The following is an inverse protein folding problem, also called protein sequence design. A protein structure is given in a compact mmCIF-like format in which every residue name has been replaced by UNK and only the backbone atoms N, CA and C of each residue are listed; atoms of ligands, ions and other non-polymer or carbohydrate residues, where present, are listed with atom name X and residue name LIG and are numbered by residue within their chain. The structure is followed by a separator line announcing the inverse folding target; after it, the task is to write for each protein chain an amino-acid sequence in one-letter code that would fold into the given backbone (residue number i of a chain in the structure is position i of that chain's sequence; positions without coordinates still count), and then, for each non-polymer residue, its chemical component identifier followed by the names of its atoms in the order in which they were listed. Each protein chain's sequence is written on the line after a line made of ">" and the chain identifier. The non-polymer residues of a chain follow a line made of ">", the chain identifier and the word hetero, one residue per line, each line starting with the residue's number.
data_IF_840095128226
#
_entry.id   IF_840095128226
#
_cell.length_a   1.000
_cell.length_b   1.000
_cell.length_c   1.000
_cell.angle_alpha   90.00
_cell.angle_beta   90.00
_cell.angle_gamma   90.00
#
_symmetry.space_group_name_H-M   'P 1'
#
loop_
_entity.id
_entity.type
_entity.pdbx_description
1 polymer ?
#
# COMPACT_ATOMS: atom_id res chain seq x y z
N UNK A 1 -30.25 -3.66 -12.40
CA UNK A 1 -30.41 -2.06 -12.11
C UNK A 1 -28.85 -1.84 -10.75
N UNK A 2 -29.22 -2.80 -10.03
CA UNK A 2 -28.69 -2.96 -8.59
C UNK A 2 -26.70 -3.58 -9.03
N UNK A 3 -26.85 -4.27 -9.87
CA UNK A 3 -25.36 -5.11 -10.16
C UNK A 3 -24.42 -3.90 -10.69
N UNK A 4 -25.18 -3.08 -12.26
CA UNK A 4 -24.40 -2.19 -12.82
C UNK A 4 -24.46 -0.95 -11.87
N UNK A 5 -25.25 -0.64 -10.72
CA UNK A 5 -24.27 0.46 -9.97
C UNK A 5 -23.57 0.02 -8.92
N UNK A 6 -23.33 -1.31 -8.19
CA UNK A 6 -22.51 -2.12 -7.80
C UNK A 6 -21.30 -2.00 -8.84
N UNK A 7 -21.07 -2.54 -9.50
CA UNK A 7 -19.47 -2.66 -10.54
C UNK A 7 -19.44 -1.28 -10.83
N UNK A 8 -20.57 -0.20 -10.52
CA UNK A 8 -20.00 1.76 -10.94
C UNK A 8 -19.21 1.86 -9.85
N UNK A 9 -19.70 2.20 -8.88
CA UNK A 9 -19.19 1.83 -7.06
C UNK A 9 -18.06 1.35 -7.08
N UNK A 10 -18.04 0.28 -7.52
CA UNK A 10 -16.70 0.09 -7.44
C UNK A 10 -15.16 0.01 -8.20
N UNK A 11 -15.70 0.66 -9.44
CA UNK A 11 -14.86 1.20 -10.73
C UNK A 11 -14.66 2.62 -10.49
N UNK A 12 -14.84 3.06 -9.50
CA UNK A 12 -14.90 4.58 -9.60
C UNK A 12 -13.68 5.03 -9.74
N UNK A 13 -13.79 5.73 -10.69
CA UNK A 13 -12.09 6.38 -10.94
C UNK A 13 -11.06 5.69 -11.45
N UNK A 14 -11.61 4.45 -11.75
CA UNK A 14 -10.82 3.32 -12.85
C UNK A 14 -11.18 2.71 -14.00
N UNK A 15 -11.02 3.63 -15.34
CA UNK A 15 -11.84 2.99 -16.30
C UNK A 15 -11.28 1.44 -16.71
N UNK A 16 -10.00 1.47 -16.35
CA UNK A 16 -9.13 0.07 -17.15
C UNK A 16 -10.08 -0.96 -16.16
N UNK A 17 -9.65 -0.38 -14.82
CA UNK A 17 -10.17 -2.37 -13.72
C UNK A 17 -11.91 -1.92 -13.94
N UNK A 18 -12.66 -1.11 -14.54
CA UNK A 18 -14.04 -1.15 -15.05
C UNK A 18 -14.18 -2.13 -16.29
N UNK A 19 -13.20 -1.71 -17.19
CA UNK A 19 -12.90 -2.37 -18.56
C UNK A 19 -12.68 -4.29 -18.58
N UNK A 20 -11.83 -4.18 -17.12
CA UNK A 20 -11.09 -5.54 -16.81
C UNK A 20 -12.30 -6.42 -16.25
N UNK A 21 -13.06 -5.97 -15.58
CA UNK A 21 -14.28 -6.65 -14.86
C UNK A 21 -15.57 -7.01 -15.32
N UNK A 22 -15.73 -6.47 -17.10
CA UNK A 22 -16.39 -6.66 -17.62
C UNK A 22 -16.17 -7.72 -18.96
N UNK A 23 -14.70 -7.95 -19.36
CA UNK A 23 -13.84 -8.54 -19.94
C UNK A 23 -14.16 -10.08 -19.07
N UNK A 24 -13.69 -9.61 -17.92
CA UNK A 24 -13.93 -11.35 -16.80
C UNK A 24 -15.21 -11.75 -16.66
N UNK A 25 -16.22 -10.87 -16.41
CA UNK A 25 -17.57 -11.36 -16.64
C UNK A 25 -17.81 -12.17 -18.05
N UNK A 26 -17.78 -11.57 -18.94
CA UNK A 26 -17.53 -12.31 -20.16
C UNK A 26 -17.22 -13.32 -20.99
N UNK A 27 -15.96 -13.57 -19.22
CA UNK A 27 -14.77 -15.20 -19.85
C UNK A 27 -15.91 -16.04 -19.29
N UNK A 28 -16.14 -15.71 -17.80
CA UNK A 28 -17.13 -16.61 -16.56
C UNK A 28 -18.52 -16.98 -16.83
N UNK A 29 -19.09 -16.32 -17.28
CA UNK A 29 -20.45 -16.29 -17.40
C UNK A 29 -21.22 -16.79 -18.93
N UNK A 30 -22.28 -17.35 -19.25
CA UNK A 30 -23.01 -17.60 -20.59
C UNK A 30 -23.52 -16.38 -20.93
N UNK A 31 -23.12 -16.47 -22.19
CA UNK A 31 -24.29 -15.26 -23.47
C UNK A 31 -25.75 -15.17 -22.99
N UNK A 32 -26.09 -13.91 -22.24
CA UNK A 32 -27.66 -13.96 -22.05
C UNK A 32 -27.61 -12.64 -20.99
N UNK A 33 -28.99 -12.57 -20.36
CA UNK A 33 -29.09 -12.20 -19.33
C UNK A 33 -28.82 -12.32 -17.67
N UNK A 34 -27.86 -11.86 -17.11
CA UNK A 34 -27.05 -12.63 -15.65
C UNK A 34 -28.18 -12.01 -14.57
N UNK A 35 -27.96 -13.08 -14.21
CA UNK A 35 -28.55 -13.16 -12.52
C UNK A 35 -27.72 -12.78 -11.60
N UNK A 36 -28.23 -11.92 -10.83
CA UNK A 36 -27.85 -10.83 -10.10
C UNK A 36 -26.89 -12.04 -9.19
N UNK A 37 -26.85 -13.04 -8.62
CA UNK A 37 -26.20 -13.89 -7.96
C UNK A 37 -25.17 -14.50 -8.37
N UNK A 38 -25.20 -14.88 -10.27
CA UNK A 38 -24.17 -15.10 -10.88
C UNK A 38 -23.39 -14.14 -10.82
N UNK A 39 -24.02 -12.89 -11.45
CA UNK A 39 -22.46 -11.83 -11.28
C UNK A 39 -22.19 -11.79 -9.77
N UNK A 40 -22.71 -11.83 -8.65
CA UNK A 40 -22.03 -11.50 -7.50
C UNK A 40 -20.75 -12.44 -7.23
N UNK A 41 -21.00 -13.51 -7.91
CA UNK A 41 -20.41 -15.41 -7.82
C UNK A 41 -19.46 -14.41 -8.51
N UNK A 42 -18.96 -14.64 -9.96
CA UNK A 42 -18.26 -14.33 -10.89
C UNK A 42 -17.66 -13.19 -10.31
N UNK A 43 -18.16 -11.77 -9.58
CA UNK A 43 -17.26 -10.89 -9.40
C UNK A 43 -16.74 -11.01 -7.81
N UNK A 44 -17.20 -12.38 -7.18
CA UNK A 44 -16.70 -12.51 -5.81
C UNK A 44 -15.34 -12.77 -5.71
N UNK A 45 -14.21 -12.44 -6.59
CA UNK A 45 -12.63 -11.88 -6.23
C UNK A 45 -12.84 -10.65 -6.28
N UNK A 46 -12.95 -9.58 -5.22
CA UNK A 46 -12.56 -8.73 -4.96
C UNK A 46 -11.27 -9.41 -4.33
N UNK A 47 -10.12 -8.78 -3.94
CA UNK A 47 -9.04 -9.12 -3.29
C UNK A 47 -9.63 -8.46 -1.82
N UNK A 48 -9.93 -9.24 -0.63
CA UNK A 48 -10.24 -8.74 0.49
C UNK A 48 -9.12 -7.29 1.05
N UNK A 49 -8.23 -7.79 0.44
CA UNK A 49 -6.83 -6.80 1.06
C UNK A 49 -6.22 -6.27 -0.60
N UNK A 50 -5.97 -5.07 -0.67
CA UNK A 50 -4.86 -4.18 -2.00
C UNK A 50 -3.61 -3.77 -1.04
N UNK A 51 -3.06 -3.82 -1.84
CA UNK A 51 -1.46 -2.60 -1.96
C UNK A 51 -2.09 -1.44 -0.98
N UNK A 52 -2.81 -0.62 -1.36
CA UNK A 52 -3.33 0.45 -1.25
C UNK A 52 -3.61 0.43 0.47
N UNK A 53 -3.90 -0.25 0.67
CA UNK A 53 -4.47 -0.14 2.35
C UNK A 53 -3.45 -1.10 3.02
N UNK A 54 -2.45 -1.28 2.54
CA UNK A 54 -1.56 -2.03 3.02
C UNK A 54 -0.58 -0.49 3.45
N UNK A 55 -0.49 0.35 2.28
CA UNK A 55 0.27 1.42 2.07
C UNK A 55 -0.44 2.56 3.38
N UNK A 56 -1.96 2.69 3.14
CA UNK A 56 -2.38 3.68 3.79
C UNK A 56 -2.18 2.90 5.61
N UNK A 57 -2.57 2.09 5.91
CA UNK A 57 -1.84 1.16 7.31
C UNK A 57 -0.73 1.39 8.08
N UNK A 58 0.30 1.38 6.92
CA UNK A 58 1.79 1.59 7.36
C UNK A 58 1.90 3.11 7.79
N UNK A 59 1.43 4.31 6.21
CA UNK A 59 2.01 5.14 6.85
C UNK A 59 0.97 6.02 8.03
N UNK A 60 -0.05 5.61 8.25
CA UNK A 60 -1.48 5.61 9.74
C UNK A 60 -0.53 5.59 10.66
N UNK A 61 0.24 4.31 10.64
CA UNK A 61 0.96 3.69 11.76
C UNK A 61 0.16 2.98 12.49
N UNK A 62 -0.92 2.19 11.75
CA UNK A 62 -1.71 1.10 11.79
C UNK A 62 -1.20 0.10 11.93
N UNK A 63 -0.37 -0.27 12.97
CA UNK A 63 0.66 -1.50 12.97
C UNK A 63 -0.35 -2.76 12.81
N UNK A 64 -1.47 -3.04 13.33
CA UNK A 64 -2.20 -4.16 13.19
C UNK A 64 -2.75 -4.40 12.22
N UNK A 65 -3.54 -3.59 11.86
CA UNK A 65 -4.32 -3.58 10.38
C UNK A 65 -3.21 -3.43 9.48
N UNK A 66 -2.02 -2.96 9.78
CA UNK A 66 -0.96 -3.36 8.26
C UNK A 66 -0.56 -4.98 8.35
N UNK A 67 -0.16 -5.56 9.43
CA UNK A 67 0.02 -6.76 9.53
C UNK A 67 -1.37 -7.92 8.67
N UNK A 68 -2.50 -7.33 9.63
CA UNK A 68 -3.62 -7.82 9.21
C UNK A 68 -3.48 -7.85 7.41
N UNK A 69 -3.49 -6.86 6.50
CA UNK A 69 -3.80 -6.69 5.41
C UNK A 69 -2.59 -7.60 4.91
N UNK A 70 -0.92 -7.29 5.22
CA UNK A 70 0.30 -8.02 4.67
C UNK A 70 -0.04 -9.14 4.58
N UNK A 71 -0.66 -9.59 5.98
CA UNK A 71 -0.81 -11.54 5.99
C UNK A 71 -1.83 -12.19 5.00
N UNK A 72 -3.23 -11.23 4.62
CA UNK A 72 -4.06 -11.70 3.35
C UNK A 72 -3.21 -11.19 2.03
N UNK A 73 -2.45 -10.41 1.92
CA UNK A 73 -2.01 -10.33 0.62
C UNK A 73 -0.68 -11.17 0.41
N UNK A 74 -0.15 -11.75 1.37
CA UNK A 74 0.59 -12.92 1.48
C UNK A 74 -0.04 -14.72 1.28
N UNK A 75 -0.99 -14.58 1.77
CA UNK A 75 -2.19 -15.69 1.42
C UNK A 75 -2.97 -15.85 0.17
N UNK A 76 -3.03 -14.94 -0.41
CA UNK A 76 -3.36 -14.56 -1.82
C UNK A 76 -2.65 -14.41 -3.03
N UNK A 77 -1.31 -14.90 -2.40
CA UNK A 77 -0.17 -15.02 -3.53
C UNK A 77 0.28 -13.64 -4.39
N UNK A 78 -0.03 -12.32 -3.85
CA UNK A 78 0.66 -11.55 -4.35
C UNK A 78 1.67 -11.32 -4.12
N UNK A 79 2.48 -10.93 -5.24
CA UNK A 79 4.37 -10.70 -5.52
C UNK A 79 4.78 -9.89 -4.47
N UNK A 80 5.73 -10.35 -3.51
CA UNK A 80 6.51 -9.76 -2.81
C UNK A 80 7.16 -8.16 -3.71
N UNK A 81 7.55 -8.74 -4.52
CA UNK A 81 8.47 -7.64 -5.25
C UNK A 81 7.52 -6.07 -5.48
N UNK A 82 6.03 -6.79 -5.63
CA UNK A 82 5.49 -5.23 -5.90
C UNK A 82 5.00 -4.51 -4.58
N UNK A 83 4.89 -5.19 -3.21
CA UNK A 83 4.69 -4.81 -2.44
C UNK A 83 5.86 -3.93 -1.94
N UNK A 84 6.62 -4.42 -1.72
CA UNK A 84 8.67 -3.76 -1.61
C UNK A 84 8.21 -2.23 -2.58
N UNK A 85 7.81 -2.57 -3.94
CA UNK A 85 8.21 -1.18 -4.69
C UNK A 85 7.17 -0.05 -4.01
N UNK A 86 6.00 -0.54 -3.82
CA UNK A 86 4.76 0.40 -3.11
C UNK A 86 5.34 1.12 -1.62
N UNK A 87 5.89 0.17 -0.83
CA UNK A 87 6.81 0.76 0.64
C UNK A 87 7.91 1.82 0.31
N UNK A 88 8.75 1.39 -0.84
CA UNK A 88 10.26 2.37 -1.43
C UNK A 88 9.29 3.60 -1.70
N UNK A 89 8.25 3.17 -2.46
CA UNK A 89 7.72 4.45 -3.32
C UNK A 89 6.94 5.69 -2.55
N UNK A 90 6.41 5.08 -0.89
CA UNK A 90 5.99 5.87 0.10
C UNK A 90 7.19 6.32 0.50
N UNK A 91 8.06 5.66 1.03
CA UNK A 91 9.34 6.28 1.68
C UNK A 91 10.17 7.64 1.01
N UNK A 92 9.91 6.96 -0.21
CA UNK A 92 10.28 8.27 -1.44
C UNK A 92 9.79 9.61 -1.04
N UNK A 93 8.45 9.23 -1.27
CA UNK A 93 7.74 10.44 -1.18
C UNK A 93 7.52 11.27 -0.04
N UNK A 94 7.51 10.21 1.40
CA UNK A 94 7.78 10.85 2.37
C UNK A 94 9.04 11.92 2.83
N UNK A 95 9.80 11.65 2.53
CA UNK A 95 10.99 12.12 2.36
C UNK A 95 11.45 13.66 1.62
N UNK A 96 10.32 12.94 0.45
CA UNK A 96 10.10 14.76 -0.31
C UNK A 96 9.58 15.47 0.47
N UNK A 97 8.85 15.01 1.00
CA UNK A 97 7.81 15.98 1.77
C UNK A 97 8.26 16.62 3.60
N UNK A 98 9.03 15.78 3.74
CA UNK A 98 9.84 16.48 5.07
C UNK A 98 10.86 17.20 4.86
N UNK A 99 11.42 16.67 3.75
CA UNK A 99 12.36 17.65 2.96
C UNK A 99 11.32 19.13 2.83
N UNK A 100 10.52 19.43 2.12
CA UNK A 100 9.92 20.14 1.64
C UNK A 100 9.29 21.19 2.64
N UNK A 101 9.21 20.39 3.71
CA UNK A 101 8.79 21.29 5.04
C UNK A 101 9.48 21.54 5.94
N UNK A 102 10.64 21.07 6.06
CA UNK A 102 11.66 21.77 6.41
C UNK A 102 12.10 22.42 5.53
N UNK A 103 12.60 22.99 4.47
CA UNK A 103 12.42 24.33 3.65
C UNK A 103 11.73 25.44 3.57
N UNK A 104 10.47 25.13 4.55
CA UNK A 104 9.23 25.73 4.67
C UNK A 104 7.95 26.28 4.04
N UNK A 105 7.74 25.35 3.33
CA UNK A 105 7.00 24.80 2.37
C UNK A 105 5.85 24.19 3.31
N UNK A 106 4.70 24.55 2.99
CA UNK A 106 3.23 24.02 4.02
C UNK A 106 2.90 22.35 3.84
N UNK A 107 2.97 21.62 4.93
CA UNK A 107 2.81 20.44 4.50
C UNK A 107 1.65 20.11 3.59
N UNK A 108 0.65 20.30 3.68
CA UNK A 108 -0.76 20.03 2.78
C UNK A 108 0.08 19.99 1.10
N UNK A 109 0.41 21.43 1.20
CA UNK A 109 1.43 21.70 -0.22
C UNK A 109 2.26 20.99 -0.63
N UNK A 110 3.43 20.27 0.59
CA UNK A 110 4.54 19.66 0.06
C UNK A 110 3.79 18.11 -0.21
N UNK A 111 2.66 17.63 0.76
CA UNK A 111 1.81 16.18 -0.07
C UNK A 111 1.68 16.38 -1.57
N UNK A 112 0.65 17.27 -1.71
CA UNK A 112 0.47 17.48 -3.23
C UNK A 112 1.22 17.59 -4.33
N UNK A 113 2.40 18.30 -4.02
CA UNK A 113 3.58 17.80 -4.62
C UNK A 113 4.18 16.42 -4.78
N UNK A 114 4.47 15.95 -3.84
CA UNK A 114 5.09 14.61 -3.85
C UNK A 114 3.74 13.85 -4.51
N UNK A 115 3.12 14.07 -5.41
CA UNK A 115 1.95 13.54 -6.14
C UNK A 115 1.58 12.39 -5.50
N UNK A 116 1.20 12.49 -4.53
CA UNK A 116 0.43 11.39 -3.26
C UNK A 116 -1.20 11.90 -3.65
N UNK A 117 -2.20 10.82 -4.17
CA UNK A 117 -3.74 11.44 -3.85
C UNK A 117 -3.83 10.36 -2.96
N UNK A 118 -5.81 11.12 -3.05
CA UNK A 118 -6.73 10.24 -2.14
C UNK A 118 -6.73 10.26 -0.83
N UNK A 119 -7.27 8.90 -0.28
CA UNK A 119 -6.69 8.72 1.46
C UNK A 119 -5.21 8.81 1.85
N UNK A 120 -4.41 8.69 0.81
CA UNK A 120 -3.02 8.54 0.78
C UNK A 120 -1.95 10.09 1.50
N UNK A 121 -3.24 10.78 1.24
CA UNK A 121 -2.83 12.15 1.50
C UNK A 121 -3.15 12.52 2.74
N UNK A 122 -3.76 12.21 3.59
CA UNK A 122 -3.98 12.25 4.89
C UNK A 122 -3.11 11.45 5.50
N UNK A 123 -2.87 10.24 5.32
CA UNK A 123 -1.89 8.96 5.79
C UNK A 123 0.00 9.79 5.66
N UNK A 124 -0.36 10.33 4.86
CA UNK A 124 1.22 11.06 4.59
C UNK A 124 1.08 12.03 4.96
N UNK A 125 0.65 12.64 5.94
CA UNK A 125 0.63 14.05 6.67
C UNK A 125 1.04 13.12 7.76
N UNK A 126 0.23 12.80 8.01
CA UNK A 126 0.22 12.01 9.52
C UNK A 126 1.88 10.89 9.62
N UNK A 127 2.08 10.26 8.51
CA UNK A 127 3.08 9.71 8.29
C UNK A 127 4.47 10.64 9.10
N UNK A 128 4.86 12.28 7.85
CA UNK A 128 5.42 13.29 8.23
C UNK A 128 5.51 13.69 9.38
N UNK A 129 4.20 14.08 10.06
CA UNK A 129 4.36 14.74 11.35
C UNK A 129 4.72 13.10 12.27
N UNK A 130 4.42 12.32 11.92
CA UNK A 130 5.15 11.31 13.59
C UNK A 130 6.92 10.56 13.04
N UNK A 131 7.42 10.42 11.88
CA UNK A 131 8.65 10.35 11.66
C UNK A 131 9.62 11.24 12.12
N UNK A 132 10.39 10.81 12.90
CA UNK A 132 11.70 12.10 12.80
C UNK A 132 12.57 11.44 11.79
N UNK A 133 13.07 12.90 11.20
CA UNK A 133 13.51 13.04 9.93
C UNK A 133 15.41 12.43 10.01
N UNK A 134 15.91 12.49 11.02
CA UNK A 134 16.82 11.29 11.54
C UNK A 134 16.67 10.27 11.17
N UNK A 135 15.59 9.31 10.99
CA UNK A 135 15.41 8.09 10.89
C UNK A 135 15.38 7.68 9.09
N UNK A 136 14.95 8.48 8.42
CA UNK A 136 14.78 8.28 7.22
C UNK A 136 16.23 7.85 6.47
N UNK A 137 17.03 8.81 6.32
CA UNK A 137 18.37 7.72 5.98
C UNK A 137 18.64 6.48 6.11
N UNK A 138 18.16 5.56 7.47
CA UNK A 138 18.27 4.39 7.53
C UNK A 138 16.98 3.75 7.14
N UNK A 139 15.59 4.21 7.24
CA UNK A 139 14.46 3.69 6.33
C UNK A 139 14.98 3.23 5.00
N UNK A 140 15.65 4.43 4.48
CA UNK A 140 15.94 4.29 2.99
C UNK A 140 17.26 2.67 2.97
N UNK A 141 17.97 3.17 3.55
CA UNK A 141 18.67 1.64 3.33
C UNK A 141 18.20 0.81 3.23
N UNK A 142 17.23 0.18 4.81
CA UNK A 142 16.35 -0.80 4.29
C UNK A 142 15.20 -1.31 3.50
N UNK A 143 15.06 -0.40 3.17
CA UNK A 143 14.07 -0.72 1.87
C UNK A 143 15.01 -1.11 0.65
N UNK A 144 16.19 -0.65 0.57
CA UNK A 144 16.76 -0.95 -0.85
C UNK A 144 17.33 -2.35 -0.50
N UNK A 145 18.00 -2.43 1.09
CA UNK A 145 18.18 -4.39 1.32
C UNK A 145 17.12 -4.68 0.80
N UNK A 146 15.40 -4.30 1.39
CA UNK A 146 14.65 -5.80 1.33
C UNK A 146 14.03 -5.65 -0.17
N UNK A 147 14.38 -4.53 -1.38
CA UNK A 147 14.35 -4.45 -2.79
C UNK A 147 15.37 -4.88 -2.79
N UNK A 148 16.44 -5.53 -3.00
CA UNK A 148 17.49 -6.85 -3.26
C UNK A 148 17.03 -7.71 -2.65
N UNK A 149 16.40 -8.34 -1.37
CA UNK A 149 16.01 -9.66 -0.90
C UNK A 149 14.59 -10.01 -1.98
N UNK A 150 13.85 -9.24 -2.24
CA UNK A 150 12.24 -9.07 -3.05
C UNK A 150 12.91 -9.92 -4.52
N UNK A 151 14.53 -9.13 -4.90
CA UNK A 151 15.22 -10.05 -6.40
C UNK A 151 15.88 -10.98 -6.24
N UNK A 152 15.77 -11.35 -4.92
CA UNK A 152 16.44 -12.82 -4.62
C UNK A 152 18.05 -12.61 -4.62
N UNK A 153 18.10 -11.56 -3.96
CA UNK A 153 19.59 -11.07 -3.80
C UNK A 153 19.05 -11.86 -2.46
N UNK A 154 19.87 -12.37 -1.60
CA UNK A 154 19.84 -12.87 -0.29
C UNK A 154 19.39 -13.83 0.38
N UNK A 155 19.34 -14.80 1.76
CA UNK A 155 18.95 -15.93 1.83
C UNK A 155 18.22 -15.53 3.09
N UNK A 156 17.76 -14.30 3.52
CA UNK A 156 16.71 -14.21 4.57
C UNK A 156 15.07 -14.05 3.74
N UNK A 157 14.23 -14.29 4.47
CA UNK A 157 12.82 -14.82 4.27
C UNK A 157 12.12 -13.28 3.82
N UNK A 158 11.57 -13.61 2.96
CA UNK A 158 11.57 -11.85 1.83
C UNK A 158 10.09 -11.26 2.73
N UNK A 159 8.68 -12.05 2.79
CA UNK A 159 7.98 -11.70 3.67
C UNK A 159 7.80 -11.35 5.30
N UNK A 160 8.85 -12.25 5.81
CA UNK A 160 9.60 -11.67 7.52
C UNK A 160 10.34 -10.58 7.14
N UNK A 161 10.86 -9.93 6.46
CA UNK A 161 11.71 -8.86 5.82
C UNK A 161 10.87 -7.91 5.65
N UNK A 162 9.86 -7.75 4.79
CA UNK A 162 8.58 -6.65 4.77
C UNK A 162 8.03 -6.36 5.84
N UNK A 163 7.58 -7.39 6.57
CA UNK A 163 6.85 -7.28 7.74
C UNK A 163 7.68 -6.30 8.69
N UNK A 164 8.82 -6.60 8.80
CA UNK A 164 9.88 -6.51 9.83
C UNK A 164 9.84 -4.63 9.76
N UNK A 165 9.96 -4.46 8.21
CA UNK A 165 10.39 -2.85 8.07
C UNK A 165 8.91 -2.25 7.55
N UNK A 166 8.46 -2.84 7.22
CA UNK A 166 6.91 -2.30 7.90
C UNK A 166 6.58 -1.51 8.90
N UNK A 167 6.56 -2.36 10.16
CA UNK A 167 6.73 -2.40 11.58
C UNK A 167 7.69 -1.29 11.79
N UNK A 168 8.58 -1.36 11.01
CA UNK A 168 9.40 0.10 11.47
C UNK A 168 9.13 0.90 11.42
N UNK A 169 8.94 1.34 9.87
CA UNK A 169 8.46 2.45 9.37
C UNK A 169 6.64 2.76 10.36
N UNK A 170 5.91 1.79 10.47
CA UNK A 170 4.71 2.23 11.31
C UNK A 170 4.54 2.42 12.54
N UNK A 171 5.70 2.00 13.49
CA UNK A 171 6.02 2.17 14.67
C UNK A 171 7.32 3.39 15.02
N UNK A 172 7.95 3.48 13.73
CA UNK A 172 8.97 4.68 14.20
C UNK A 172 8.14 5.79 14.50
N UNK A 173 7.81 6.27 15.73
CA UNK A 173 6.97 7.54 16.50
C UNK A 173 8.96 7.99 16.93
N UNK A 174 9.01 9.20 17.84
CA UNK A 174 9.98 9.95 18.88
C UNK A 174 10.81 8.80 19.74
N UNK A 175 10.30 7.78 19.76
CA UNK A 175 10.53 6.93 21.09
C UNK A 175 10.83 5.47 20.60
N UNK A 176 10.99 5.52 19.69
CA UNK A 176 11.29 3.33 19.30
C UNK A 176 12.16 2.82 17.88
N UNK A 177 13.66 3.37 18.28
CA UNK A 177 14.75 2.87 17.35
C UNK A 177 15.78 2.82 18.23
N UNK A 178 16.24 2.58 19.44
CA UNK A 178 17.20 1.84 20.23
C UNK A 178 17.70 0.92 19.57
N UNK A 179 18.69 0.75 18.77
CA UNK A 179 19.60 -0.61 18.25
C UNK A 179 19.77 -1.48 19.03
N UNK A 180 18.72 -2.70 18.23
CA UNK A 180 19.32 -4.13 18.79
C UNK A 180 20.72 -4.49 18.96
N UNK A 181 21.44 -3.78 19.44
CA UNK A 181 23.13 -4.93 19.05
C UNK A 181 23.19 -5.15 20.34
N UNK A 182 23.49 -7.08 19.81
CA UNK A 182 23.62 -8.31 20.72
C UNK A 182 23.50 -9.27 19.95
#
# INVERSE_FOLDING_TARGET
>A
PETLQMLADRCEGNLLAAQQEIEKLALLLPPGDLAPEAVENAVARVARYDITQMSEAMLLGEVARFCKVLAGLEAEGEGAPLLVWQLSDDLHALCNVVAATRGGMPLAQAVKNARVWGRRQAAMEAAARRIEPALLGTLISEAARLDALAKGLGKDEVWGALRNFGLQLAGAGRAVLRPLAG
#
